data_IF_334985068206
#
_entry.id   IF_334985068206
#
_cell.length_a   1.000
_cell.length_b   1.000
_cell.length_c   1.000
_cell.angle_alpha   90.00
_cell.angle_beta   90.00
_cell.angle_gamma   90.00
#
_symmetry.space_group_name_H-M   'P 1'
#
loop_
_entity.id
_entity.type
_entity.pdbx_description
1 polymer ?
#
# COMPACT_ATOMS: atom_id res chain seq x y z
N UNK A 1 -3.16 -12.31 2.81
CA UNK A 1 -2.17 -12.65 4.24
C UNK A 1 -1.54 -13.65 3.62
N UNK A 2 -0.63 -14.50 3.93
CA UNK A 2 0.13 -15.30 3.67
C UNK A 2 -0.14 -16.94 3.38
N UNK A 3 -0.59 -17.67 2.58
CA UNK A 3 -0.66 -18.98 2.29
C UNK A 3 0.09 -19.84 1.79
N UNK A 4 -0.49 -21.37 1.41
CA UNK A 4 0.52 -22.06 0.57
C UNK A 4 -0.04 -21.95 -0.72
N UNK A 5 1.05 -22.00 -1.85
CA UNK A 5 1.35 -22.23 -2.97
C UNK A 5 0.24 -22.35 -3.62
N UNK A 6 -0.31 -23.86 -3.27
CA UNK A 6 -1.63 -24.87 -3.60
C UNK A 6 -3.01 -23.73 -3.84
N UNK A 7 -2.87 -23.05 -2.47
CA UNK A 7 -4.13 -22.14 -1.89
C UNK A 7 -4.21 -20.91 -3.09
N UNK A 8 -2.97 -20.02 -3.27
CA UNK A 8 -3.02 -19.06 -4.68
C UNK A 8 -3.35 -19.74 -5.71
N UNK A 9 -2.75 -20.76 -5.59
CA UNK A 9 -3.20 -21.59 -7.21
C UNK A 9 -4.51 -21.37 -7.33
N UNK A 10 -5.30 -22.25 -6.21
CA UNK A 10 -6.99 -22.28 -6.34
C UNK A 10 -7.21 -20.83 -6.55
N UNK A 11 -6.96 -20.00 -6.13
CA UNK A 11 -7.47 -18.44 -6.23
C UNK A 11 -7.40 -17.89 -7.57
N UNK A 12 -6.24 -18.28 -7.76
CA UNK A 12 -5.54 -17.97 -9.49
C UNK A 12 -6.75 -18.54 -10.96
N UNK A 13 -6.80 -19.69 -10.92
CA UNK A 13 -7.59 -20.64 -11.19
C UNK A 13 -9.28 -20.47 -11.12
N UNK A 14 -10.11 -19.90 -10.06
CA UNK A 14 -11.10 -19.03 -9.66
C UNK A 14 -11.20 -17.77 -10.32
N UNK A 15 -9.98 -17.33 -10.75
CA UNK A 15 -10.07 -15.45 -11.28
C UNK A 15 -10.19 -14.46 -10.61
N UNK A 16 -9.05 -14.86 -9.76
CA UNK A 16 -8.63 -14.11 -8.85
C UNK A 16 -6.61 -13.70 -9.41
N UNK A 17 -6.66 -12.51 -9.99
CA UNK A 17 -5.39 -12.35 -11.41
C UNK A 17 -4.96 -11.29 -10.62
N UNK A 18 -4.87 -10.38 -9.30
CA UNK A 18 -4.20 -9.60 -8.56
C UNK A 18 -4.09 -10.24 -6.90
N UNK A 19 -2.80 -9.86 -6.62
CA UNK A 19 -2.48 -10.03 -5.36
C UNK A 19 -1.98 -8.68 -4.93
N UNK A 20 -2.46 -8.19 -3.48
CA UNK A 20 -1.10 -7.54 -2.67
C UNK A 20 -0.94 -8.12 -1.39
N UNK A 21 0.46 -8.55 -1.29
CA UNK A 21 0.87 -8.91 0.19
C UNK A 21 2.29 -7.75 0.39
N UNK A 22 1.90 -6.85 1.39
CA UNK A 22 3.50 -6.13 1.44
C UNK A 22 4.43 -6.72 2.14
N UNK A 23 5.31 -6.54 1.98
CA UNK A 23 6.70 -7.23 2.46
C UNK A 23 7.18 -6.66 3.85
N UNK A 24 5.85 -5.18 4.08
CA UNK A 24 6.33 -4.43 5.44
C UNK A 24 7.64 -3.45 5.97
N UNK A 25 8.88 -4.54 5.28
CA UNK A 25 10.21 -4.12 5.56
C UNK A 25 11.18 -5.03 5.07
N UNK A 26 12.10 -4.95 4.11
CA UNK A 26 12.91 -6.11 3.33
C UNK A 26 14.25 -6.08 4.42
N UNK A 27 14.36 -6.19 5.54
CA UNK A 27 15.22 -6.31 6.74
C UNK A 27 15.15 -7.15 7.72
N UNK A 28 15.33 -8.37 8.03
CA UNK A 28 14.93 -8.87 8.81
C UNK A 28 14.98 -8.84 10.28
N UNK A 29 16.33 -8.35 10.26
CA UNK A 29 15.74 -7.98 12.45
C UNK A 29 15.01 -6.59 12.08
N UNK A 30 14.57 -5.78 11.37
CA UNK A 30 13.86 -4.71 11.60
C UNK A 30 12.47 -5.61 11.51
N UNK A 31 12.28 -7.00 10.34
CA UNK A 31 11.07 -7.48 10.45
C UNK A 31 10.58 -8.30 11.87
N UNK A 32 11.51 -8.65 12.54
CA UNK A 32 11.23 -9.57 13.60
C UNK A 32 10.81 -8.77 14.85
N UNK A 33 11.14 -7.31 15.06
CA UNK A 33 10.38 -6.35 15.90
C UNK A 33 9.41 -6.03 15.63
N UNK A 34 9.27 -6.20 14.35
CA UNK A 34 7.71 -5.52 14.37
C UNK A 34 6.74 -6.62 14.47
N UNK A 35 6.93 -7.78 13.87
CA UNK A 35 6.27 -9.38 13.85
C UNK A 35 5.63 -10.27 15.02
N UNK A 36 5.33 -11.11 15.60
CA UNK A 36 5.43 -11.94 16.34
C UNK A 36 6.68 -13.50 15.77
N UNK A 37 6.84 -13.81 16.68
CA UNK A 37 8.16 -14.62 16.18
C UNK A 37 7.74 -15.43 15.42
N UNK A 38 6.39 -16.25 15.14
CA UNK A 38 6.01 -17.12 14.29
C UNK A 38 6.15 -17.20 12.48
N UNK A 39 6.37 -15.27 12.12
CA UNK A 39 6.32 -14.78 11.34
C UNK A 39 7.63 -14.25 10.57
N UNK A 40 7.83 -14.94 9.40
CA UNK A 40 9.11 -14.68 9.44
C UNK A 40 9.21 -13.59 7.64
N UNK A 41 10.59 -12.86 7.40
CA UNK A 41 10.63 -12.60 6.05
C UNK A 41 10.86 -13.18 4.92
N UNK A 42 11.42 -14.14 5.33
CA UNK A 42 11.69 -15.15 3.86
C UNK A 42 10.21 -15.87 4.02
N UNK A 43 9.22 -16.29 4.92
CA UNK A 43 7.67 -16.91 4.59
C UNK A 43 7.27 -15.84 3.54
N UNK A 44 7.33 -14.38 4.14
CA UNK A 44 7.05 -13.28 3.48
C UNK A 44 7.15 -13.10 1.77
N UNK A 45 8.68 -13.10 1.75
CA UNK A 45 9.38 -13.09 0.42
C UNK A 45 8.72 -14.53 -0.24
N UNK A 46 8.92 -15.40 0.15
CA UNK A 46 8.20 -16.88 -0.63
C UNK A 46 6.98 -16.65 -1.16
N UNK A 47 6.39 -15.65 -0.38
CA UNK A 47 4.57 -16.01 -0.73
C UNK A 47 4.75 -14.87 -2.39
N UNK A 48 5.78 -13.81 -1.86
CA UNK A 48 5.48 -12.86 -3.22
C UNK A 48 6.25 -13.61 -4.21
N UNK A 49 7.40 -14.73 -4.24
CA UNK A 49 8.08 -14.91 -5.47
C UNK A 49 6.68 -16.42 -5.78
N UNK A 50 6.04 -16.77 -5.15
CA UNK A 50 4.95 -17.82 -5.17
C UNK A 50 4.07 -17.06 -6.46
N UNK A 51 3.71 -16.54 -5.46
CA UNK A 51 2.18 -14.97 -6.50
C UNK A 51 2.73 -15.04 -7.35
N UNK A 52 4.13 -14.19 -8.33
CA UNK A 52 4.73 -13.77 -8.81
C UNK A 52 4.97 -15.26 -10.39
N UNK A 53 5.03 -16.27 -9.99
CA UNK A 53 5.51 -17.74 -10.93
C UNK A 53 4.24 -18.01 -11.00
N UNK A 54 2.97 -17.87 -10.29
CA UNK A 54 1.88 -18.84 -10.81
C UNK A 54 1.69 -17.35 -11.89
N UNK A 55 1.53 -16.32 -11.76
CA UNK A 55 0.94 -15.56 -12.81
C UNK A 55 0.43 -14.10 -12.45
N UNK A 56 0.43 -14.14 -11.30
CA UNK A 56 -0.58 -13.12 -10.91
C UNK A 56 -0.12 -11.33 -10.95
N UNK A 57 -0.85 -10.35 -11.19
CA UNK A 57 -1.03 -9.32 -10.80
C UNK A 57 0.29 -8.85 -9.60
N UNK A 58 1.27 -8.58 -8.42
CA UNK A 58 1.88 -8.68 -7.83
C UNK A 58 1.82 -7.54 -7.14
N UNK A 59 1.11 -7.16 -6.10
CA UNK A 59 1.61 -5.72 -5.13
C UNK A 59 2.52 -6.25 -4.07
N UNK A 60 2.99 -5.28 -3.98
CA UNK A 60 4.12 -5.59 -2.73
C UNK A 60 3.91 -3.80 -1.69
N UNK A 61 5.02 -3.37 -0.91
CA UNK A 61 4.89 -2.34 -0.14
C UNK A 61 5.41 -2.38 1.29
N UNK A 62 5.70 -1.22 1.92
CA UNK A 62 6.25 -1.17 3.27
C UNK A 62 5.70 0.04 3.76
N UNK A 63 6.23 0.01 5.11
CA UNK A 63 5.50 1.42 6.00
C UNK A 63 6.57 2.32 6.18
N UNK A 64 6.08 3.80 6.26
CA UNK A 64 6.70 4.40 6.35
C UNK A 64 7.25 5.07 7.43
N UNK A 65 8.23 4.95 8.73
CA UNK A 65 8.04 5.85 9.53
C UNK A 65 7.76 5.18 10.90
N UNK A 66 8.02 3.13 10.34
CA UNK A 66 7.47 2.43 11.74
C UNK A 66 8.05 2.11 12.92
N UNK A 67 8.05 1.81 13.81
CA UNK A 67 8.77 1.56 15.06
C UNK A 67 10.14 1.22 14.55
N UNK A 68 11.11 1.68 14.73
CA UNK A 68 12.68 1.21 14.79
C UNK A 68 13.20 1.17 13.01
N UNK A 69 12.31 2.16 12.12
CA UNK A 69 12.67 1.97 10.84
C UNK A 69 13.92 2.79 10.66
N UNK A 70 15.13 2.40 9.87
CA UNK A 70 16.19 3.37 9.95
C UNK A 70 16.28 3.70 8.01
N UNK A 71 17.25 4.86 7.89
CA UNK A 71 17.36 5.08 6.29
C UNK A 71 17.86 3.68 5.40
N UNK A 72 18.72 3.23 6.06
CA UNK A 72 19.51 2.23 5.41
C UNK A 72 18.03 0.73 5.43
N UNK A 73 16.76 0.48 6.50
CA UNK A 73 15.95 -0.57 6.24
C UNK A 73 15.22 0.47 5.17
N UNK A 74 14.99 1.35 4.57
CA UNK A 74 14.21 2.10 3.53
C UNK A 74 15.25 1.88 2.33
N UNK A 75 15.96 2.06 2.06
CA UNK A 75 17.03 1.52 1.54
C UNK A 75 16.99 0.11 0.80
N UNK A 76 16.78 -0.79 1.85
CA UNK A 76 16.59 -2.20 1.76
C UNK A 76 15.22 -2.38 1.06
N UNK A 77 14.74 -1.76 1.64
CA UNK A 77 13.00 -1.63 0.88
C UNK A 77 12.70 -1.22 -0.75
N UNK A 78 13.84 -0.13 -0.68
CA UNK A 78 13.56 0.31 -2.30
C UNK A 78 14.53 -0.69 -3.64
N UNK A 79 15.49 -1.50 -2.93
CA UNK A 79 16.35 -2.30 -3.73
C UNK A 79 15.74 -3.34 -3.50
N UNK A 80 14.84 -4.18 -2.81
CA UNK A 80 13.95 -4.95 -2.87
C UNK A 80 12.88 -4.64 -3.79
N UNK A 81 12.07 -4.16 -3.76
CA UNK A 81 10.97 -3.34 -4.90
C UNK A 81 11.61 -3.56 -5.85
N UNK A 82 12.80 -2.61 -6.38
CA UNK A 82 13.59 -2.34 -7.83
C UNK A 82 13.50 -4.06 -8.57
N UNK A 83 14.65 -4.95 -7.41
CA UNK A 83 14.65 -6.39 -8.06
C UNK A 83 13.22 -7.30 -7.69
N UNK A 84 12.98 -6.94 -7.25
CA UNK A 84 11.28 -7.91 -7.09
C UNK A 84 10.40 -7.29 -8.35
N UNK A 85 10.68 -6.07 -9.08
CA UNK A 85 9.57 -5.48 -9.70
C UNK A 85 8.33 -5.78 -9.93
N UNK A 86 7.56 -5.65 -9.04
CA UNK A 86 6.35 -5.64 -8.04
C UNK A 86 5.15 -4.65 -9.77
N UNK A 87 4.23 -5.36 -10.04
CA UNK A 87 3.02 -4.07 -10.46
C UNK A 87 2.26 -3.19 -10.09
N UNK A 88 2.33 -2.99 -8.40
CA UNK A 88 1.71 -2.53 -7.71
C UNK A 88 2.70 -2.29 -6.51
N UNK A 89 2.95 -0.77 -6.27
CA UNK A 89 3.86 -0.63 -4.66
C UNK A 89 3.23 0.15 -3.70
N UNK A 90 2.55 -0.87 -2.75
CA UNK A 90 1.75 0.43 -1.72
C UNK A 90 2.37 0.73 -0.40
N UNK A 91 2.73 2.22 -0.17
CA UNK A 91 3.91 2.43 0.69
C UNK A 91 2.84 3.62 1.20
N UNK A 92 2.74 3.99 2.23
CA UNK A 92 2.24 4.83 3.26
C UNK A 92 3.19 5.03 4.71
N UNK A 93 2.39 5.97 5.31
CA UNK A 93 3.01 6.04 6.15
C UNK A 93 2.02 5.37 7.64
N UNK A 94 3.32 4.76 8.45
CA UNK A 94 2.63 4.16 9.69
C UNK A 94 1.66 5.36 10.32
N UNK A 95 1.21 4.56 11.35
CA UNK A 95 -0.17 4.93 12.05
C UNK A 95 0.09 4.20 13.29
N UNK A 96 -0.20 4.57 14.41
CA UNK A 96 -0.27 3.56 15.84
C UNK A 96 -1.72 3.27 15.86
N UNK A 97 -2.25 1.94 16.43
CA UNK A 97 -3.52 1.43 16.74
C UNK A 97 -3.76 1.13 18.04
N UNK A 98 -4.59 1.36 18.81
CA UNK A 98 -4.65 1.55 20.13
C UNK A 98 -4.76 -0.13 21.00
N UNK A 99 -5.11 -1.16 20.50
CA UNK A 99 -4.60 -1.97 20.77
C UNK A 99 -3.71 -3.21 19.97
N UNK A 100 -2.64 -2.74 19.68
CA UNK A 100 -1.00 -3.07 19.43
C UNK A 100 -0.24 -2.46 20.31
N UNK A 101 0.87 -3.51 20.40
CA UNK A 101 2.08 -3.07 21.34
C UNK A 101 3.02 -1.63 20.96
N UNK A 102 2.36 -0.87 19.35
CA UNK A 102 2.86 -0.07 18.76
C UNK A 102 1.77 1.33 19.32
N UNK A 103 1.13 1.34 19.92
CA UNK A 103 -0.30 2.32 20.21
C UNK A 103 0.48 3.74 20.59
N UNK A 104 1.81 3.37 21.45
CA UNK A 104 2.42 4.82 21.57
C UNK A 104 3.67 5.45 21.34
N UNK A 105 3.75 4.57 19.80
CA UNK A 105 5.11 4.85 18.94
C UNK A 105 4.30 5.77 18.31
N UNK A 106 5.47 6.89 17.44
CA UNK A 106 4.82 8.07 16.70
C UNK A 106 4.60 7.71 15.55
N UNK A 107 3.71 8.53 14.83
CA UNK A 107 3.48 8.43 13.48
C UNK A 107 4.38 8.45 12.49
N UNK A 108 4.32 7.59 11.31
CA UNK A 108 5.04 7.95 10.26
C UNK A 108 4.83 9.77 9.17
N UNK A 109 6.04 9.83 9.03
CA UNK A 109 6.37 11.58 8.47
C UNK A 109 5.52 11.79 6.77
N UNK A 110 4.83 12.33 6.39
CA UNK A 110 4.19 12.26 5.41
C UNK A 110 4.97 12.96 4.36
N UNK A 111 5.61 14.06 4.87
CA UNK A 111 6.93 14.48 3.74
C UNK A 111 7.92 13.26 3.04
N UNK A 112 8.74 12.74 4.09
CA UNK A 112 9.09 11.36 3.58
C UNK A 112 8.55 10.57 2.72
N UNK A 113 7.38 10.21 3.17
CA UNK A 113 6.19 9.07 2.55
C UNK A 113 6.27 9.78 1.12
N UNK A 114 5.84 11.35 1.16
CA UNK A 114 5.83 11.49 -0.45
C UNK A 114 7.15 11.29 -1.27
N UNK A 115 8.40 11.61 -0.64
CA UNK A 115 9.71 11.42 -1.24
C UNK A 115 9.77 10.17 -1.82
N UNK A 116 9.63 9.06 -0.17
CA UNK A 116 9.51 7.71 -1.04
C UNK A 116 8.80 7.66 -2.09
N UNK A 117 7.96 7.87 -2.41
CA UNK A 117 6.50 7.83 -3.36
C UNK A 117 7.47 8.41 -5.05
N UNK A 118 7.72 9.18 -4.76
CA UNK A 118 8.65 10.12 -5.75
C UNK A 118 9.76 8.97 -6.48
N UNK A 119 10.09 8.54 -5.26
CA UNK A 119 11.44 7.48 -5.66
C UNK A 119 11.00 6.11 -5.90
N UNK A 120 9.96 5.68 -5.89
CA UNK A 120 9.12 4.93 -6.45
C UNK A 120 8.82 4.68 -7.59
N UNK A 121 8.34 6.53 -7.87
CA UNK A 121 7.66 6.35 -9.23
C UNK A 121 8.70 6.58 -10.84
N UNK A 122 9.92 6.88 -10.06
CA UNK A 122 10.74 7.15 -10.90
C UNK A 122 11.77 6.30 -11.42
N UNK A 123 11.86 5.03 -10.03
CA UNK A 123 12.30 3.68 -10.26
C UNK A 123 11.29 2.52 -10.91
N UNK A 124 10.47 3.11 -10.97
CA UNK A 124 9.16 2.25 -11.51
C UNK A 124 8.32 2.87 -12.24
N UNK A 125 8.44 3.06 -13.50
CA UNK A 125 7.63 4.32 -14.27
C UNK A 125 6.21 4.18 -14.51
N UNK A 126 6.05 2.28 -14.26
CA UNK A 126 4.41 1.95 -14.62
C UNK A 126 4.22 1.68 -13.78
N UNK A 127 4.14 1.10 -12.38
CA UNK A 127 3.74 0.51 -11.40
C UNK A 127 2.72 1.28 -10.57
N UNK A 128 1.51 0.72 -10.42
CA UNK A 128 0.52 1.12 -9.61
C UNK A 128 0.72 1.42 -8.50
N UNK A 129 0.46 2.74 -8.40
CA UNK A 129 0.93 3.52 -6.95
C UNK A 129 -0.30 3.92 -6.30
N UNK A 130 -0.53 3.66 -4.96
CA UNK A 130 -2.15 4.13 -4.09
C UNK A 130 -1.20 5.45 -3.73
N UNK A 131 -2.02 6.26 -3.92
CA UNK A 131 -2.31 7.89 -2.62
C UNK A 131 -2.98 6.98 -1.63
N UNK A 132 -2.87 6.90 -0.46
CA UNK A 132 -3.56 6.10 0.62
C UNK A 132 -4.10 6.78 1.56
N UNK A 133 -4.94 5.88 2.32
CA UNK A 133 -5.84 6.05 3.56
C UNK A 133 -4.98 6.71 4.20
N UNK A 134 -4.23 6.32 4.47
CA UNK A 134 -3.16 6.76 5.66
C UNK A 134 -2.73 8.02 5.45
N UNK A 135 -2.78 8.13 4.22
CA UNK A 135 -2.15 9.75 3.76
C UNK A 135 -3.26 10.76 4.35
N UNK A 136 -4.28 10.26 3.52
CA UNK A 136 -5.24 11.58 3.78
C UNK A 136 -5.91 11.35 5.71
N UNK A 137 -5.68 10.39 6.30
CA UNK A 137 -5.54 10.11 7.75
C UNK A 137 -4.43 11.60 8.66
N UNK A 138 -3.62 11.34 7.80
CA UNK A 138 -2.64 12.44 8.84
C UNK A 138 -2.43 13.92 7.96
N UNK A 139 -2.92 14.08 6.72
CA UNK A 139 -3.17 15.33 6.32
C UNK A 139 -4.43 15.25 5.25
N UNK A 140 -5.09 15.87 5.41
CA UNK A 140 -6.38 16.43 4.61
C UNK A 140 -6.44 16.29 3.52
N UNK A 141 -5.34 17.15 2.56
CA UNK A 141 -4.55 16.66 1.15
C UNK A 141 -3.66 15.61 0.81
N UNK A 142 -3.24 14.68 1.50
CA UNK A 142 -2.54 13.94 1.88
C UNK A 142 -2.80 12.62 0.57
N UNK A 143 -3.78 12.41 0.56
CA UNK A 143 -4.16 11.80 -1.49
C UNK A 143 -3.84 12.66 -2.21
N UNK A 144 -4.00 13.97 -2.57
CA UNK A 144 -3.77 14.95 -3.15
C UNK A 144 -2.02 15.03 -3.41
N UNK A 145 -1.76 15.37 -2.43
CA UNK A 145 -0.10 15.36 -2.33
C UNK A 145 0.26 13.93 -2.66
N UNK A 146 -0.23 12.99 -2.75
CA UNK A 146 0.27 11.62 -2.95
C UNK A 146 0.37 11.35 -4.72
N UNK A 147 -0.71 12.06 -5.28
CA UNK A 147 -1.05 11.85 -6.47
C UNK A 147 0.28 12.87 -7.18
N UNK A 148 0.87 13.96 -6.63
CA UNK A 148 1.49 15.39 -6.81
C UNK A 148 2.96 14.49 -7.14
N UNK A 149 2.99 13.71 -6.43
CA UNK A 149 4.41 12.98 -5.54
C UNK A 149 4.36 11.84 -6.21
N UNK A 150 3.46 11.24 -7.71
CA UNK A 150 3.57 10.15 -8.63
C UNK A 150 2.57 8.84 -8.19
N UNK A 151 1.65 9.20 -7.39
CA UNK A 151 0.87 7.89 -7.30
C UNK A 151 -0.36 8.22 -8.24
N UNK A 152 -1.05 7.31 -8.54
CA UNK A 152 -1.72 7.28 -10.02
C UNK A 152 -2.98 6.59 -9.52
N UNK A 153 -2.89 5.94 -8.24
CA UNK A 153 -4.09 5.01 -7.73
C UNK A 153 -4.91 5.69 -6.66
N UNK A 154 -6.24 6.27 -6.73
CA UNK A 154 -6.86 6.26 -5.20
C UNK A 154 -8.54 4.88 -5.23
N UNK A 155 -8.33 4.58 -4.34
CA UNK A 155 -9.27 3.78 -3.43
C UNK A 155 -10.49 4.37 -2.61
N UNK A 156 -11.74 4.28 -3.40
CA UNK A 156 -12.74 4.65 -2.33
C UNK A 156 -13.25 3.38 -1.39
N UNK A 157 -13.31 3.87 0.21
CA UNK A 157 -14.03 3.37 0.63
C UNK A 157 -16.10 2.77 0.38
N UNK A 158 -15.73 1.69 -0.33
CA UNK A 158 -17.32 1.17 -1.03
C UNK A 158 -17.68 0.45 0.18
N UNK A 159 -17.09 -0.09 1.42
CA UNK A 159 -17.88 -0.77 2.46
C UNK A 159 -19.15 -0.39 2.84
N UNK A 160 -20.05 -0.96 3.52
CA UNK A 160 -21.06 -0.25 3.77
C UNK A 160 -21.29 0.21 5.08
N UNK A 161 -21.39 1.54 5.83
CA UNK A 161 -21.26 2.25 6.75
C UNK A 161 -20.89 1.12 7.96
N UNK A 162 -22.21 0.62 8.50
CA UNK A 162 -22.34 -0.29 9.21
C UNK A 162 -20.87 -1.44 9.69
N UNK A 163 -20.81 -1.63 8.65
CA UNK A 163 -19.41 -2.56 8.77
C UNK A 163 -17.82 -1.67 9.26
N UNK A 164 -17.72 -0.46 8.93
CA UNK A 164 -16.63 0.21 9.06
C UNK A 164 -16.00 -0.11 10.09
N UNK A 165 -16.58 0.70 11.35
CA UNK A 165 -15.90 0.67 12.30
C UNK A 165 -15.49 -0.83 13.04
N UNK A 166 -15.59 -1.69 12.70
CA UNK A 166 -14.99 -2.74 12.41
C UNK A 166 -13.94 -3.48 11.59
N UNK A 167 -13.39 -2.33 10.73
CA UNK A 167 -12.27 -2.72 9.67
C UNK A 167 -11.22 -1.00 10.29
N UNK A 168 -11.20 -0.96 11.29
CA UNK A 168 -10.41 0.22 12.06
C UNK A 168 -8.93 -0.45 12.04
N UNK A 169 -8.27 -0.16 10.89
CA UNK A 169 -6.46 -0.44 11.02
C UNK A 169 -5.67 0.19 11.57
N UNK A 170 -5.80 1.20 11.75
CA UNK A 170 -5.00 2.37 12.39
C UNK A 170 -6.27 3.18 13.17
N UNK A 171 -5.47 4.27 14.40
CA UNK A 171 -6.28 5.05 14.73
C UNK A 171 -6.85 6.38 13.69
N UNK A 172 -8.45 7.03 14.15
CA UNK A 172 -8.57 8.14 13.22
C UNK A 172 -8.58 8.16 11.68
N UNK A 173 -9.00 6.76 11.27
CA UNK A 173 -8.95 6.50 9.79
C UNK A 173 -9.93 7.15 9.64
N UNK A 174 -9.47 7.71 8.17
CA UNK A 174 -10.89 8.88 7.70
C UNK A 174 -12.05 7.93 7.07
N UNK A 175 -13.01 8.64 6.14
CA UNK A 175 -14.19 8.04 5.87
C UNK A 175 -14.80 6.84 6.51
N UNK A 176 -15.12 6.99 7.62
CA UNK A 176 -15.41 5.77 8.00
C UNK A 176 -17.39 5.78 8.68
N UNK A 177 -17.47 7.48 8.41
CA UNK A 177 -19.31 7.83 8.29
C UNK A 177 -19.46 8.02 7.45
N UNK A 178 -19.37 8.79 6.33
CA UNK A 178 -19.60 8.99 4.89
C UNK A 178 -20.27 7.53 4.02
N UNK A 179 -21.09 7.84 3.29
CA UNK A 179 -22.12 7.51 2.80
C UNK A 179 -20.64 6.80 0.97
N UNK A 180 -20.59 5.82 0.76
CA UNK A 180 -19.80 5.67 -0.19
C UNK A 180 -20.16 6.32 -1.46
N UNK A 181 -20.90 7.20 -1.82
CA UNK A 181 -21.30 7.61 -3.49
C UNK A 181 -20.75 8.99 -2.87
N UNK A 182 -21.16 9.36 -1.56
CA UNK A 182 -20.66 10.96 -1.35
C UNK A 182 -19.55 10.94 -1.19
N UNK A 183 -18.71 10.05 -0.33
CA UNK A 183 -16.87 9.51 -0.54
C UNK A 183 -16.41 9.57 -1.58
N UNK A 184 -17.00 9.01 -2.47
CA UNK A 184 -16.17 9.21 -3.88
C UNK A 184 -16.29 10.25 -4.40
N UNK A 185 -17.75 10.88 -5.19
CA UNK A 185 -17.96 12.24 -5.22
C UNK A 185 -16.87 13.41 -4.86
N UNK A 186 -16.62 13.44 -3.87
CA UNK A 186 -15.48 14.40 -2.85
C UNK A 186 -14.27 14.30 -3.27
N UNK A 187 -13.80 12.58 -3.45
CA UNK A 187 -12.35 12.40 -3.57
C UNK A 187 -12.92 12.52 -5.24
N UNK A 188 -13.24 12.35 -5.85
CA UNK A 188 -13.29 12.82 -7.37
C UNK A 188 -12.80 14.03 -7.72
N UNK A 189 -13.91 15.23 -6.75
CA UNK A 189 -13.66 16.59 -6.62
C UNK A 189 -12.44 17.02 -6.44
N UNK A 190 -11.76 16.43 -5.53
CA UNK A 190 -10.49 16.99 -4.87
C UNK A 190 -9.16 16.21 -5.72
N UNK A 191 -9.37 14.92 -6.55
CA UNK A 191 -8.29 14.47 -7.92
C UNK A 191 -8.61 15.73 -8.92
N UNK A 192 -9.42 16.42 -9.24
CA UNK A 192 -10.11 17.10 -10.10
C UNK A 192 -9.58 18.58 -10.12
N UNK A 193 -9.54 19.00 -8.67
CA UNK A 193 -8.96 20.12 -8.06
C UNK A 193 -7.21 20.60 -8.29
N UNK A 194 -6.55 19.63 -8.13
CA UNK A 194 -5.16 19.48 -8.56
C UNK A 194 -4.75 19.07 -10.06
N UNK A 195 -5.85 18.95 -11.17
CA UNK A 195 -5.96 19.01 -12.52
C UNK A 195 -5.51 17.48 -13.00
N UNK A 196 -6.08 16.62 -12.58
CA UNK A 196 -5.90 14.89 -12.77
C UNK A 196 -7.47 14.88 -13.30
N UNK A 197 -7.79 14.09 -13.93
CA UNK A 197 -8.85 12.88 -13.92
C UNK A 197 -8.93 12.10 -13.23
N UNK A 198 -9.86 11.09 -13.11
CA UNK A 198 -10.46 9.93 -12.28
C UNK A 198 -10.72 9.47 -13.45
N UNK A 199 -10.53 7.78 -13.94
CA UNK A 199 -11.15 7.23 -14.65
C UNK A 199 -11.33 5.78 -14.15
N UNK A 200 -12.76 5.20 -14.23
CA UNK A 200 -13.37 4.32 -13.67
C UNK A 200 -12.79 3.01 -14.44
N UNK A 201 -11.93 2.18 -14.14
CA UNK A 201 -11.22 0.91 -14.69
C UNK A 201 -10.57 -0.16 -13.99
N UNK A 202 -10.75 -1.37 -14.13
CA UNK A 202 -10.43 -2.37 -13.72
C UNK A 202 -9.32 -2.57 -12.98
N UNK A 203 -8.16 -1.49 -13.24
CA UNK A 203 -7.04 -0.90 -12.58
C UNK A 203 -5.98 -1.69 -12.67
N UNK A 204 -6.09 -2.63 -13.88
CA UNK A 204 -5.57 -3.86 -14.04
C UNK A 204 -3.55 -3.16 -14.60
N UNK A 205 -2.78 -3.49 -14.74
CA UNK A 205 -1.15 -2.66 -14.65
C UNK A 205 -0.68 -3.21 -16.17
N UNK A 206 -0.94 -2.15 -17.13
CA UNK A 206 -0.36 -1.60 -18.34
C UNK A 206 1.22 -1.28 -18.55
N UNK A 207 1.82 -2.04 -19.20
CA UNK A 207 3.10 -1.49 -19.55
C UNK A 207 2.85 -0.20 -19.88
N UNK A 208 4.14 0.62 -20.49
CA UNK A 208 3.71 2.04 -21.34
C UNK A 208 4.37 0.93 -22.91
N UNK A 209 3.85 1.15 -23.64
CA UNK A 209 4.57 0.91 -24.76
C UNK A 209 5.35 2.38 -25.26
N UNK A 210 6.90 2.27 -24.83
CA UNK A 210 7.55 2.71 -25.63
C UNK A 210 7.06 3.35 -27.24
N UNK A 211 6.97 3.61 -27.93
CA UNK A 211 6.89 4.03 -29.06
C UNK A 211 8.00 4.43 -29.86
#
# INVERSE_FOLDING_TARGET
GERSKESYQQMYNAGATRFLLRHETANDEHYSRLHPENLTLESRKRCLYNLKEIGYQVGTGFMVGSPYQTIENLAEDLMFIRDFSPQMVGIGPFIPHVDTPFCEEQQGNLELCLYLLSIVRLMLPNALLPATTALGTIDPNGREKGILAGANVVMPNLSPVRYREKYSLYNNKISTGEEAAEGFSRLKRKIESIGYETVEDKGDYKPLKFR
#
